data_IF_033969288776
#
_entry.id   IF_033969288776
#
_cell.length_a   1.000
_cell.length_b   1.000
_cell.length_c   1.000
_cell.angle_alpha   90.00
_cell.angle_beta   90.00
_cell.angle_gamma   90.00
#
_symmetry.space_group_name_H-M   'P 1'
#
loop_
_entity.id
_entity.type
_entity.pdbx_description
1 polymer ?
#
# COMPACT_ATOMS: atom_id res chain seq x y z
N UNK A 1 6.94 -2.61 -3.10
CA UNK A 1 6.06 -2.35 -1.77
C UNK A 1 4.85 -1.76 -1.62
N UNK A 2 4.82 -0.66 -2.66
CA UNK A 2 3.70 -0.22 -3.17
C UNK A 2 2.39 -0.81 -3.20
N UNK A 3 2.71 -1.59 -4.55
CA UNK A 3 1.77 -2.10 -5.37
C UNK A 3 1.02 -3.42 -4.53
N UNK A 4 1.86 -3.59 -3.22
CA UNK A 4 1.36 -4.62 -2.64
C UNK A 4 0.55 -4.27 -1.43
N UNK A 5 0.66 -3.48 -0.80
CA UNK A 5 -0.01 -2.51 0.00
C UNK A 5 -1.08 -2.06 -1.02
N UNK A 6 -1.10 -1.87 -2.06
CA UNK A 6 -2.74 -1.34 -2.83
C UNK A 6 -3.60 -2.40 -3.19
N UNK A 7 -2.96 -3.54 -3.76
CA UNK A 7 -3.50 -4.73 -3.59
C UNK A 7 -4.44 -5.35 -2.48
N UNK A 8 -3.55 -5.16 -1.33
CA UNK A 8 -4.03 -5.35 0.17
C UNK A 8 -5.44 -4.45 0.56
N UNK A 9 -4.69 -3.16 0.14
CA UNK A 9 -6.24 -2.02 0.66
C UNK A 9 -7.48 -2.44 -0.21
N UNK A 10 -7.09 -2.85 -1.42
CA UNK A 10 -8.45 -3.19 -2.40
C UNK A 10 -8.67 -4.71 -1.80
N UNK A 11 -7.79 -5.62 -1.92
CA UNK A 11 -8.43 -6.54 -0.86
C UNK A 11 -9.49 -6.60 0.55
N UNK A 12 -9.05 -5.59 1.70
CA UNK A 12 -9.73 -5.50 2.22
C UNK A 12 -10.75 -4.49 2.20
N UNK A 13 -11.20 -3.61 1.38
CA UNK A 13 -12.53 -3.03 0.80
C UNK A 13 -13.25 -3.61 0.45
N UNK A 14 -12.75 -4.86 -0.33
CA UNK A 14 -13.66 -5.87 -0.88
C UNK A 14 -14.17 -6.79 0.41
N UNK A 15 -13.87 -7.44 1.16
CA UNK A 15 -13.99 -8.04 2.13
C UNK A 15 -14.32 -7.75 3.09
N UNK A 16 -14.09 -6.40 3.15
CA UNK A 16 -15.48 -5.75 4.28
C UNK A 16 -16.87 -5.30 3.99
N UNK A 17 -17.32 -5.06 2.70
CA UNK A 17 -18.33 -5.21 2.19
C UNK A 17 -18.89 -6.57 1.56
N UNK A 18 -18.30 -7.15 1.24
CA UNK A 18 -18.89 -8.90 0.88
C UNK A 18 -19.09 -9.50 2.15
N UNK A 19 -19.47 -10.07 3.47
CA UNK A 19 -19.41 -10.49 3.60
C UNK A 19 -19.14 -12.26 3.85
N UNK A 20 -18.62 -12.23 2.37
CA UNK A 20 -18.18 -13.77 2.14
C UNK A 20 -16.33 -13.79 2.56
N UNK A 21 -15.99 -15.25 2.77
CA UNK A 21 -14.90 -15.56 3.18
C UNK A 21 -13.81 -15.54 1.95
N UNK A 22 -12.93 -14.30 1.78
CA UNK A 22 -12.48 -14.66 0.69
C UNK A 22 -11.13 -14.69 1.26
N UNK A 23 -9.64 -15.71 0.71
CA UNK A 23 -8.95 -15.50 0.90
C UNK A 23 -7.99 -14.91 0.11
N UNK A 24 -6.78 -14.42 0.71
CA UNK A 24 -6.00 -12.89 0.06
C UNK A 24 -5.07 -13.28 -1.52
N UNK A 25 -5.20 -15.06 -1.06
CA UNK A 25 -4.34 -15.80 -2.46
C UNK A 25 -5.61 -16.09 -3.67
N UNK A 26 -6.61 -16.45 -3.51
CA UNK A 26 -7.79 -15.91 -4.52
C UNK A 26 -7.79 -14.84 -5.22
N UNK A 27 -7.77 -13.27 -4.27
CA UNK A 27 -7.43 -12.06 -4.31
C UNK A 27 -6.42 -11.90 -5.61
N UNK A 28 -5.45 -12.43 -5.13
CA UNK A 28 -4.18 -12.21 -5.81
C UNK A 28 -3.65 -12.95 -7.45
N UNK A 29 -4.99 -13.76 -7.56
CA UNK A 29 -4.53 -14.78 -8.57
C UNK A 29 -5.97 -14.76 -9.45
N UNK A 30 -6.30 -13.59 -9.58
CA UNK A 30 -7.27 -12.96 -10.06
C UNK A 30 -8.32 -14.42 -10.27
N UNK A 31 -8.44 -15.29 -9.16
CA UNK A 31 -9.17 -16.03 -9.44
C UNK A 31 -10.93 -15.51 -8.80
N UNK A 32 -10.78 -14.83 -7.69
CA UNK A 32 -12.06 -13.82 -7.87
C UNK A 32 -12.74 -13.52 -8.60
N UNK A 33 -14.11 -14.30 -8.79
CA UNK A 33 -15.29 -13.94 -9.82
C UNK A 33 -15.04 -12.69 -9.68
N UNK A 34 -15.04 -12.46 -11.36
CA UNK A 34 -14.92 -11.26 -11.89
C UNK A 34 -16.26 -10.36 -11.92
N UNK A 35 -16.98 -11.33 -11.56
CA UNK A 35 -18.80 -10.71 -11.51
C UNK A 35 -19.29 -9.78 -10.20
N UNK A 36 -18.24 -10.69 -9.31
CA UNK A 36 -18.39 -10.09 -8.09
C UNK A 36 -17.50 -9.13 -7.31
N UNK A 37 -16.06 -9.01 -8.40
CA UNK A 37 -15.74 -7.39 -7.79
C UNK A 37 -16.03 -6.09 -9.02
N UNK A 38 -16.53 -6.79 -10.06
CA UNK A 38 -17.40 -5.39 -11.25
C UNK A 38 -18.73 -4.68 -10.36
N UNK A 39 -19.19 -5.58 -9.28
CA UNK A 39 -20.33 -4.93 -8.68
C UNK A 39 -19.75 -4.02 -7.44
N UNK A 40 -18.57 -4.48 -6.85
CA UNK A 40 -18.11 -3.61 -6.12
C UNK A 40 -17.67 -2.17 -6.04
N UNK A 41 -18.47 -1.24 -5.29
CA UNK A 41 -18.16 0.00 -5.37
C UNK A 41 -17.38 0.26 -5.24
N UNK A 42 -16.67 0.08 -3.67
CA UNK A 42 -15.36 0.46 -3.41
C UNK A 42 -14.28 0.27 -4.20
N UNK A 43 -14.20 -0.88 -4.96
CA UNK A 43 -13.12 -1.19 -5.89
C UNK A 43 -13.22 -0.45 -7.18
N UNK A 44 -14.55 0.36 -7.78
CA UNK A 44 -14.17 1.09 -8.51
C UNK A 44 -13.92 2.34 -8.36
N UNK A 45 -13.95 2.87 -6.42
CA UNK A 45 -13.60 4.25 -6.51
C UNK A 45 -12.26 3.69 -6.22
N UNK A 46 -11.66 2.91 -5.33
CA UNK A 46 -10.23 2.83 -5.20
C UNK A 46 -9.19 2.47 -6.63
N UNK A 47 -9.41 2.10 -7.72
CA UNK A 47 -9.06 2.13 -8.54
C UNK A 47 -8.64 3.57 -9.49
N UNK A 48 -10.06 4.19 -9.31
CA UNK A 48 -10.04 5.40 -9.88
C UNK A 48 -9.50 6.60 -8.68
N UNK A 49 -8.78 6.12 -7.72
CA UNK A 49 -8.37 7.20 -7.13
C UNK A 49 -9.14 7.88 -6.37
N UNK A 50 -10.58 7.42 -6.07
CA UNK A 50 -11.52 8.28 -5.70
C UNK A 50 -12.19 8.21 -4.08
N UNK A 51 -11.54 6.87 -3.65
CA UNK A 51 -12.47 6.58 -2.28
C UNK A 51 -12.24 6.98 -0.78
N UNK A 52 -13.54 7.55 -0.77
CA UNK A 52 -13.53 8.28 0.50
C UNK A 52 -13.58 8.15 1.85
N UNK A 53 -12.94 6.54 1.92
CA UNK A 53 -12.57 6.06 3.41
C UNK A 53 -11.34 5.19 3.09
N UNK A 54 -10.74 6.31 1.82
CA UNK A 54 -9.01 5.99 1.69
C UNK A 54 -8.16 7.37 1.86
N UNK A 55 -7.23 6.94 2.81
CA UNK A 55 -6.17 8.27 2.22
C UNK A 55 -4.83 7.59 1.79
N UNK A 56 -4.11 8.77 0.88
CA UNK A 56 -3.08 8.27 0.60
C UNK A 56 -2.27 9.48 0.93
N UNK A 57 -0.88 9.09 1.55
CA UNK A 57 -0.22 10.03 2.37
C UNK A 57 1.48 9.81 1.31
N UNK A 58 1.66 10.94 0.61
CA UNK A 58 3.09 10.85 -0.15
C UNK A 58 3.72 12.03 -0.16
N UNK A 59 5.10 12.09 -0.74
CA UNK A 59 5.76 13.27 -0.78
C UNK A 59 4.96 14.03 -2.66
N UNK A 60 4.80 14.81 -2.83
CA UNK A 60 4.47 15.16 -4.13
C UNK A 60 5.65 15.31 -4.99
N UNK A 61 5.47 14.84 -5.84
CA UNK A 61 6.47 15.25 -7.31
C UNK A 61 7.54 16.18 -7.21
N UNK A 62 6.25 17.43 -7.42
CA UNK A 62 6.98 18.55 -7.21
C UNK A 62 7.65 19.41 -6.01
N UNK A 63 7.95 18.93 -5.44
CA UNK A 63 8.18 19.12 -4.22
C UNK A 63 9.89 18.91 -3.74
N UNK A 64 10.81 19.66 -4.88
CA UNK A 64 11.92 19.03 -5.08
C UNK A 64 12.65 18.76 -3.40
N UNK A 65 12.84 17.89 -2.60
CA UNK A 65 14.14 17.58 -1.74
C UNK A 65 13.04 17.48 -0.59
N UNK A 66 11.24 18.28 -0.63
CA UNK A 66 10.94 18.67 0.62
C UNK A 66 10.49 17.53 0.81
N UNK A 67 9.94 17.45 2.88
CA UNK A 67 9.25 16.37 3.62
C UNK A 67 8.27 16.64 3.20
N UNK A 68 6.87 15.94 3.56
CA UNK A 68 6.12 15.75 3.36
C UNK A 68 5.23 16.76 4.23
N UNK A 69 4.15 17.41 3.76
CA UNK A 69 3.59 18.81 5.16
C UNK A 69 3.10 18.13 5.92
N UNK A 70 3.29 18.71 7.24
CA UNK A 70 2.54 18.42 8.94
C UNK A 70 0.99 18.86 8.46
N UNK A 71 0.38 19.72 7.69
CA UNK A 71 -0.54 19.46 7.66
C UNK A 71 -1.12 18.56 7.02
N UNK A 72 -0.44 17.62 6.37
CA UNK A 72 -1.35 17.03 5.58
C UNK A 72 -1.52 15.64 6.35
N UNK A 73 -0.81 15.42 7.61
CA UNK A 73 -0.26 14.28 8.41
C UNK A 73 -1.46 15.04 9.61
N UNK A 74 -1.90 16.23 9.65
CA UNK A 74 -3.00 16.70 10.55
C UNK A 74 -4.38 16.22 9.90
N UNK A 75 -4.75 16.61 8.52
CA UNK A 75 -5.57 15.95 7.71
C UNK A 75 -5.87 14.29 7.79
N UNK A 76 -5.06 13.54 7.96
CA UNK A 76 -4.96 11.93 8.74
C UNK A 76 -5.51 12.01 9.65
N UNK A 77 -5.29 12.91 10.47
CA UNK A 77 -6.02 12.81 12.09
C UNK A 77 -7.71 13.38 11.64
N UNK A 78 -7.96 14.22 11.29
CA UNK A 78 -9.06 14.51 10.46
C UNK A 78 -9.97 13.73 10.45
N UNK A 79 -9.26 12.64 9.21
CA UNK A 79 -9.79 11.90 8.63
C UNK A 79 -10.19 10.67 8.77
N UNK A 80 -9.46 9.97 10.12
CA UNK A 80 -10.49 9.08 10.91
C UNK A 80 -11.15 9.29 11.97
N UNK A 81 -11.03 10.22 12.29
CA UNK A 81 -12.51 10.91 13.15
C UNK A 81 -13.39 11.09 12.31
N UNK A 82 -13.70 11.43 10.80
CA UNK A 82 -14.91 11.77 10.14
C UNK A 82 -15.75 9.91 10.17
N UNK A 83 -17.10 10.51 10.23
CA UNK A 83 -18.01 9.26 9.63
C UNK A 83 -17.39 8.19 8.35
N UNK A 84 -17.75 6.58 8.40
CA UNK A 84 -17.67 5.62 7.29
C UNK A 84 -18.18 6.89 6.32
N UNK A 85 -17.91 6.86 5.05
CA UNK A 85 -18.89 6.81 3.87
C UNK A 85 -19.55 6.20 3.19
N UNK A 86 -18.98 4.83 2.88
CA UNK A 86 -19.19 3.75 2.16
C UNK A 86 -18.66 2.74 2.21
N UNK A 87 -17.33 2.38 3.08
CA UNK A 87 -17.14 1.26 3.79
C UNK A 87 -17.34 0.90 4.97
N UNK A 88 -16.87 -0.24 5.58
CA UNK A 88 -16.91 -0.31 6.88
C UNK A 88 -15.61 -0.46 7.84
N UNK A 89 -14.42 0.53 6.75
CA UNK A 89 -13.69 0.30 7.19
C UNK A 89 -12.61 1.71 6.85
N UNK A 90 -11.88 2.42 7.45
CA UNK A 90 -11.01 3.02 6.73
C UNK A 90 -9.26 2.87 6.74
N UNK A 91 -9.12 3.21 5.53
CA UNK A 91 -7.47 3.05 5.58
C UNK A 91 -6.34 4.31 5.21
N UNK A 92 -5.26 4.05 5.45
CA UNK A 92 -4.33 5.27 4.99
C UNK A 92 -3.21 4.38 5.00
N UNK A 93 -2.50 4.93 3.75
CA UNK A 93 -1.04 4.60 3.33
C UNK A 93 -0.34 5.75 3.39
N UNK A 94 0.95 5.50 4.07
CA UNK A 94 2.21 6.59 4.32
C UNK A 94 3.28 5.89 3.24
N UNK A 95 3.59 6.63 2.05
CA UNK A 95 4.66 6.54 1.74
C UNK A 95 5.49 7.66 1.28
N UNK A 96 6.55 7.38 2.14
CA UNK A 96 7.11 6.89 2.90
C UNK A 96 7.37 7.45 4.32
N UNK A 97 7.63 7.00 5.04
CA UNK A 97 7.96 7.40 6.38
C UNK A 97 9.24 8.17 6.38
N UNK A 98 10.00 7.83 6.17
CA UNK A 98 11.05 8.71 6.00
C UNK A 98 11.09 10.37 5.12
N UNK A 99 9.96 10.42 4.54
CA UNK A 99 9.78 11.89 4.18
C UNK A 99 9.47 12.58 4.94
N UNK A 100 8.65 12.01 6.38
CA UNK A 100 7.68 12.64 7.24
C UNK A 100 9.22 13.32 8.12
N UNK A 101 8.89 14.58 8.89
CA UNK A 101 9.40 15.77 9.53
C UNK A 101 9.23 14.86 10.72
N UNK A 102 10.26 15.58 12.10
CA UNK A 102 9.69 15.32 13.63
C UNK A 102 8.98 15.36 14.28
N UNK A 103 8.50 16.41 13.25
CA UNK A 103 7.22 16.87 14.18
C UNK A 103 5.72 16.10 13.76
N UNK A 104 6.38 15.88 12.17
CA UNK A 104 5.38 15.10 11.49
C UNK A 104 4.79 13.39 12.11
N UNK A 105 6.15 13.01 12.42
CA UNK A 105 6.40 11.86 13.12
C UNK A 105 5.77 11.72 14.77
N UNK A 106 5.58 12.84 15.32
CA UNK A 106 4.93 12.62 16.57
C UNK A 106 3.50 13.11 16.78
N UNK A 107 3.30 14.00 15.85
CA UNK A 107 1.61 13.83 15.24
C UNK A 107 1.42 12.26 14.98
N UNK A 108 1.89 11.70 14.06
CA UNK A 108 1.57 10.57 13.41
C UNK A 108 1.32 9.89 14.57
N UNK A 109 2.61 9.41 15.46
CA UNK A 109 2.56 8.46 16.87
C UNK A 109 0.92 8.71 17.55
N UNK A 110 0.90 10.09 17.90
CA UNK A 110 -0.69 10.38 18.09
C UNK A 110 -1.70 10.09 17.31
N UNK A 111 -1.87 9.99 16.79
CA UNK A 111 -2.73 9.00 15.65
C UNK A 111 -2.82 8.06 15.87
N UNK A 112 -1.92 7.36 16.08
CA UNK A 112 -1.55 5.88 15.58
C UNK A 112 -2.14 5.59 17.31
N UNK A 113 -1.92 6.01 18.05
CA UNK A 113 -2.46 5.47 19.62
C UNK A 113 -3.68 5.40 20.23
N UNK A 114 -4.46 6.82 19.16
CA UNK A 114 -6.10 7.27 18.99
C UNK A 114 -6.40 6.55 17.89
N UNK A 115 -6.17 5.23 17.57
CA UNK A 115 -7.07 5.14 16.27
C UNK A 115 -8.36 4.16 16.52
N UNK A 116 -9.10 5.38 15.59
CA UNK A 116 -10.64 4.29 15.88
C UNK A 116 -10.77 2.70 15.36
N UNK A 117 -11.57 2.61 16.02
CA UNK A 117 -11.98 1.04 15.26
C UNK A 117 -12.12 0.61 14.17
N UNK A 118 -12.03 -0.15 13.46
CA UNK A 118 -12.15 -0.65 11.58
C UNK A 118 -11.29 0.69 11.14
N UNK A 119 -10.23 0.89 11.81
CA UNK A 119 -9.53 1.47 11.04
C UNK A 119 -7.58 1.00 11.09
N UNK A 120 -7.09 1.24 9.87
CA UNK A 120 -6.17 0.62 9.56
C UNK A 120 -4.70 1.52 8.57
N UNK A 121 -3.56 2.01 9.38
CA UNK A 121 -2.53 2.80 8.74
C UNK A 121 -1.49 1.39 8.31
N UNK A 122 -1.31 1.76 7.50
CA UNK A 122 0.14 1.24 6.57
C UNK A 122 1.21 2.31 6.33
N UNK A 123 1.94 2.11 6.80
CA UNK A 123 3.66 2.64 6.59
C UNK A 123 4.13 1.86 6.03
N UNK A 124 4.85 2.63 4.59
CA UNK A 124 6.23 2.06 3.91
C UNK A 124 7.34 2.66 4.79
N UNK A 125 8.25 1.71 4.57
CA UNK A 125 9.59 2.36 5.15
C UNK A 125 10.62 1.46 3.67
N UNK A 126 11.26 2.51 3.69
CA UNK A 126 12.80 1.66 2.47
C UNK A 126 13.89 1.73 3.85
N UNK A 127 14.20 2.27 5.20
CA UNK A 127 15.55 2.31 5.55
C UNK A 127 15.11 1.34 7.11
N UNK A 128 14.48 0.36 7.25
CA UNK A 128 13.96 0.05 8.67
C UNK A 128 14.98 0.13 9.95
N UNK A 129 15.99 0.63 9.98
CA UNK A 129 16.92 0.60 10.59
C UNK A 129 16.91 2.00 11.29
N UNK A 130 16.20 3.11 10.25
CA UNK A 130 15.63 4.57 11.28
C UNK A 130 14.57 4.39 11.69
N UNK A 131 13.62 3.64 11.59
CA UNK A 131 12.20 3.86 12.24
C UNK A 131 12.68 3.40 13.36
N UNK A 132 11.76 5.08 14.13
CA UNK A 132 11.59 5.44 15.53
C UNK A 132 11.38 4.15 16.39
N UNK A 133 11.80 3.80 17.47
CA UNK A 133 11.36 2.90 18.54
C UNK A 133 10.04 2.75 18.86
N UNK A 134 9.29 4.10 19.06
CA UNK A 134 8.07 4.09 19.60
C UNK A 134 6.79 4.09 18.40
N UNK A 135 7.38 4.27 17.63
CA UNK A 135 6.83 3.32 15.94
C UNK A 135 6.83 2.30 15.81
N UNK A 136 8.15 1.53 15.87
CA UNK A 136 8.00 0.05 16.50
C UNK A 136 7.39 -0.93 17.44
N UNK A 137 7.10 -0.12 18.57
CA UNK A 137 6.24 -0.39 19.85
C UNK A 137 5.07 -0.93 19.80
N UNK A 138 4.61 0.21 18.39
CA UNK A 138 2.85 0.16 18.58
C UNK A 138 2.34 -0.33 16.83
N UNK A 139 3.49 -1.17 15.91
CA UNK A 139 3.01 -1.21 14.55
C UNK A 139 3.42 -3.05 14.48
N UNK A 140 2.87 -3.60 13.40
CA UNK A 140 3.36 -4.40 13.15
C UNK A 140 4.24 -4.57 11.91
N UNK A 141 5.28 -5.60 12.15
CA UNK A 141 6.13 -5.26 11.16
C UNK A 141 6.11 -6.40 9.91
N UNK A 142 6.25 -5.84 8.57
CA UNK A 142 6.15 -6.74 7.45
C UNK A 142 7.64 -6.96 6.71
N UNK A 143 8.13 -7.91 6.30
CA UNK A 143 9.14 -7.21 5.51
C UNK A 143 8.80 -7.64 4.50
N UNK A 144 8.69 -7.00 3.34
CA UNK A 144 9.21 -7.28 1.87
C UNK A 144 10.69 -7.77 1.44
N UNK A 145 11.01 -9.06 1.44
CA UNK A 145 11.74 -8.68 0.62
C UNK A 145 12.17 -9.12 -0.93
N UNK A 146 13.59 -8.22 -1.39
CA UNK A 146 13.42 -8.48 -3.10
C UNK A 146 13.49 -10.08 -3.64
N UNK A 147 12.47 -10.44 -4.07
CA UNK A 147 12.95 -11.29 -4.91
C UNK A 147 14.76 -12.28 -5.02
N UNK A 148 14.29 -13.30 -5.03
CA UNK A 148 15.46 -14.07 -5.55
C UNK A 148 15.76 -14.36 -6.42
N UNK A 149 16.51 -14.66 -7.45
CA UNK A 149 17.46 -14.16 -8.77
C UNK A 149 16.42 -15.70 -9.08
N UNK A 150 16.16 -16.60 -9.00
CA UNK A 150 15.14 -18.21 -9.36
C UNK A 150 13.96 -16.95 -9.41
N UNK A 151 13.26 -17.04 -8.38
CA UNK A 151 11.90 -16.28 -8.36
C UNK A 151 11.64 -14.83 -9.15
N UNK A 152 12.76 -14.25 -9.38
CA UNK A 152 12.72 -13.32 -10.19
C UNK A 152 12.88 -14.14 -11.61
N UNK A 153 13.41 -14.93 -12.27
CA UNK A 153 13.98 -15.54 -12.80
C UNK A 153 12.30 -15.66 -13.85
N UNK A 154 11.94 -16.94 -12.45
CA UNK A 154 10.45 -17.32 -12.60
C UNK A 154 9.36 -16.31 -13.33
N UNK A 155 9.12 -15.11 -12.38
CA UNK A 155 8.53 -13.76 -12.89
C UNK A 155 8.78 -13.54 -13.98
N UNK A 156 9.92 -13.31 -14.77
CA UNK A 156 10.26 -12.82 -16.04
C UNK A 156 9.88 -14.25 -17.12
N UNK A 157 9.48 -15.42 -17.11
CA UNK A 157 9.71 -16.42 -17.64
C UNK A 157 7.59 -16.14 -17.78
N UNK A 158 7.25 -16.17 -16.86
CA UNK A 158 5.78 -16.54 -16.52
C UNK A 158 5.00 -15.34 -16.96
N UNK A 159 5.42 -14.07 -17.05
CA UNK A 159 4.96 -12.67 -17.86
C UNK A 159 5.05 -11.94 -18.78
N UNK A 160 6.37 -12.91 -19.36
CA UNK A 160 6.91 -12.15 -20.93
C UNK A 160 7.55 -13.65 -21.51
N UNK A 161 6.62 -14.42 -22.07
CA UNK A 161 6.33 -16.02 -22.53
C UNK A 161 6.39 -15.41 -23.89
N UNK A 162 5.92 -14.50 -24.42
CA UNK A 162 6.03 -13.99 -26.30
C UNK A 162 7.20 -13.23 -26.38
N UNK A 163 8.22 -12.99 -25.50
CA UNK A 163 9.63 -12.66 -25.83
C UNK A 163 10.64 -13.11 -26.02
N UNK A 164 11.84 -12.67 -27.16
CA UNK A 164 12.88 -13.22 -27.44
C UNK A 164 13.87 -13.45 -25.84
N UNK A 165 14.63 -14.48 -26.21
CA UNK A 165 15.62 -14.77 -25.31
C UNK A 165 16.67 -13.58 -25.14
N UNK A 166 17.19 -12.70 -25.85
CA UNK A 166 17.94 -11.24 -25.89
C UNK A 166 16.93 -10.68 -25.54
N UNK A 167 15.66 -10.33 -25.99
CA UNK A 167 14.95 -9.31 -24.69
C UNK A 167 14.53 -9.67 -23.39
N UNK A 168 14.75 -10.93 -22.77
CA UNK A 168 14.51 -11.65 -21.52
C UNK A 168 15.50 -11.02 -20.52
N UNK A 169 16.69 -11.46 -21.52
CA UNK A 169 18.46 -11.44 -20.70
C UNK A 169 18.34 -9.72 -20.88
N UNK A 170 18.27 -8.94 -21.62
CA UNK A 170 18.46 -7.16 -21.22
C UNK A 170 17.23 -7.08 -19.84
N UNK A 171 15.96 -7.68 -20.16
CA UNK A 171 15.11 -6.71 -19.21
C UNK A 171 16.05 -7.41 -17.97
N UNK A 172 16.72 -8.84 -17.71
CA UNK A 172 17.06 -9.41 -16.68
C UNK A 172 18.49 -8.49 -16.17
N UNK A 173 19.49 -7.95 -16.97
CA UNK A 173 20.05 -7.10 -16.91
C UNK A 173 19.91 -5.11 -16.28
N UNK A 174 18.84 -4.99 -16.76
CA UNK A 174 18.17 -3.78 -16.72
C UNK A 174 17.66 -3.56 -15.30
N UNK A 175 16.97 -4.58 -15.21
CA UNK A 175 15.69 -4.71 -13.79
C UNK A 175 16.57 -4.93 -12.52
N UNK A 176 17.70 -5.42 -12.38
CA UNK A 176 18.50 -5.30 -11.29
C UNK A 176 17.68 -6.04 -10.22
N UNK A 177 17.13 -7.43 -10.98
CA UNK A 177 16.34 -7.97 -9.63
C UNK A 177 14.89 -7.45 -9.04
N UNK A 178 14.68 -5.97 -9.87
CA UNK A 178 13.25 -5.38 -9.45
C UNK A 178 12.06 -5.57 -10.70
N UNK A 179 11.06 -6.35 -10.73
CA UNK A 179 10.42 -5.97 -11.84
C UNK A 179 9.28 -4.87 -12.34
N UNK A 180 10.27 -3.77 -11.70
CA UNK A 180 9.31 -2.49 -11.86
C UNK A 180 10.39 -1.35 -12.74
N UNK A 181 11.73 -1.86 -12.76
CA UNK A 181 12.78 -0.99 -13.64
C UNK A 181 13.00 -1.59 -14.72
#
# INVERSE_FOLDING_TARGET
KKNFIFKLCKFMFCHFEINDEISFEVFQNNKFCLDKININKSYHLFENNSHPDFFYLSKEENNDGKKIPIENVRKLKSFFYSTFSISKVKIAVINTIEDLSLNSLNLLLKTIEELPKNSYIFIISDTPVNILETIKSRCAFFYINSLSKKEFDNFICQNYEDKSEQEILFLKNVSFGSPKN
#
